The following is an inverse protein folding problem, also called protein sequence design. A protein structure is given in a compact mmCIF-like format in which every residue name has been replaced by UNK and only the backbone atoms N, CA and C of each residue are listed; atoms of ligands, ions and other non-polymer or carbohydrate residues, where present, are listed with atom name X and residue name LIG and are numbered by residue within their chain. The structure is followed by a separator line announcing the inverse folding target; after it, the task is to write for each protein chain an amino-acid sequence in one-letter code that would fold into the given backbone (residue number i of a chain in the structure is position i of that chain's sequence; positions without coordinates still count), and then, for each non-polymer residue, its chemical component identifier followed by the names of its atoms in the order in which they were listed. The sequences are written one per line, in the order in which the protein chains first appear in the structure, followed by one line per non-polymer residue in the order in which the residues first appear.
data_IF_547411033540
#
_entry.id   IF_547411033540
#
_cell.length_a   1.000
_cell.length_b   1.000
_cell.length_c   1.000
_cell.angle_alpha   90.00
_cell.angle_beta   90.00
_cell.angle_gamma   90.00
#
_symmetry.space_group_name_H-M   'P 1'
#
loop_
_entity.id
_entity.type
_entity.pdbx_description
1 polymer ?
#
# COMPACT_ATOMS: atom_id res chain seq x y z
N UNK A 1 36.51 -88.54 -43.51
CA UNK A 1 36.74 -88.71 -41.91
C UNK A 1 37.88 -87.04 -42.26
N UNK A 2 37.53 -85.69 -42.15
CA UNK A 2 38.36 -84.77 -42.20
C UNK A 2 39.63 -85.05 -41.26
N UNK A 3 40.95 -85.26 -41.11
CA UNK A 3 42.11 -85.13 -40.32
C UNK A 3 41.93 -83.65 -40.42
N UNK A 4 41.70 -82.49 -39.86
CA UNK A 4 42.04 -81.43 -39.77
C UNK A 4 43.29 -81.51 -39.26
N UNK A 5 44.05 -80.41 -39.65
CA UNK A 5 45.55 -80.76 -39.18
C UNK A 5 45.95 -79.94 -38.14
N UNK A 6 46.65 -80.25 -36.69
CA UNK A 6 46.90 -79.31 -35.81
C UNK A 6 46.63 -77.86 -35.69
N UNK A 7 47.44 -77.62 -37.04
CA UNK A 7 47.47 -75.72 -36.72
C UNK A 7 46.45 -74.99 -37.26
N UNK A 8 45.32 -76.22 -37.44
CA UNK A 8 44.26 -75.57 -37.93
C UNK A 8 42.96 -75.61 -36.67
N UNK A 9 43.52 -76.06 -35.33
CA UNK A 9 42.96 -76.54 -34.16
C UNK A 9 43.70 -74.95 -33.36
N UNK A 10 44.84 -75.24 -33.24
CA UNK A 10 45.58 -73.77 -32.57
C UNK A 10 45.02 -72.35 -33.59
N UNK A 11 45.12 -72.46 -34.68
CA UNK A 11 44.58 -70.85 -35.23
C UNK A 11 42.69 -71.01 -34.73
N UNK A 12 42.25 -71.63 -35.13
CA UNK A 12 40.67 -71.54 -34.56
C UNK A 12 40.50 -71.42 -32.51
N UNK A 13 41.53 -71.65 -31.93
CA UNK A 13 41.60 -71.74 -30.87
C UNK A 13 41.93 -70.31 -30.23
N UNK A 14 42.74 -69.55 -31.08
CA UNK A 14 43.39 -67.97 -30.72
C UNK A 14 41.98 -66.93 -31.20
N UNK A 15 41.35 -67.83 -32.31
CA UNK A 15 40.69 -66.37 -32.95
C UNK A 15 39.23 -67.10 -31.64
N UNK A 16 38.94 -67.80 -31.05
CA UNK A 16 37.95 -67.95 -30.45
C UNK A 16 38.69 -67.31 -29.02
N UNK A 17 39.55 -67.33 -28.57
CA UNK A 17 40.30 -66.49 -27.45
C UNK A 17 40.17 -64.79 -27.76
N UNK A 18 40.98 -64.83 -28.64
CA UNK A 18 40.23 -63.42 -29.12
C UNK A 18 39.18 -62.49 -29.18
N UNK A 19 38.31 -63.41 -29.85
CA UNK A 19 36.77 -63.28 -30.11
C UNK A 19 36.09 -63.39 -28.72
N UNK A 20 36.77 -63.75 -27.64
CA UNK A 20 35.91 -63.90 -25.95
C UNK A 20 36.56 -62.64 -25.27
N UNK A 21 37.99 -62.57 -25.44
CA UNK A 21 38.43 -61.32 -25.06
C UNK A 21 37.86 -60.10 -25.42
N UNK A 22 37.82 -59.73 -26.41
CA UNK A 22 36.97 -58.87 -27.16
C UNK A 22 35.40 -58.89 -26.74
N UNK A 23 34.85 -59.45 -26.50
CA UNK A 23 33.53 -59.43 -26.05
C UNK A 23 33.54 -59.03 -24.52
N UNK A 24 34.49 -59.77 -23.95
CA UNK A 24 34.71 -59.45 -22.36
C UNK A 24 35.19 -57.96 -21.99
N UNK A 25 35.85 -57.39 -22.38
CA UNK A 25 36.14 -55.77 -22.98
C UNK A 25 35.04 -55.12 -22.92
N UNK A 26 33.87 -55.25 -24.13
CA UNK A 26 32.98 -54.92 -24.58
C UNK A 26 32.13 -54.59 -23.27
N UNK A 27 31.80 -55.61 -22.62
CA UNK A 27 30.88 -56.10 -21.48
C UNK A 27 31.70 -55.33 -20.37
N UNK A 28 32.86 -54.99 -19.79
CA UNK A 28 33.04 -54.26 -19.33
C UNK A 28 32.74 -53.04 -19.32
N UNK A 29 33.47 -52.45 -20.75
CA UNK A 29 33.47 -50.98 -20.97
C UNK A 29 31.44 -50.35 -21.04
N UNK A 30 30.83 -51.14 -21.40
CA UNK A 30 28.93 -50.87 -21.45
C UNK A 30 29.22 -51.38 -19.88
N UNK A 31 29.56 -51.96 -19.26
CA UNK A 31 28.91 -51.43 -17.46
C UNK A 31 29.79 -50.58 -16.89
N UNK A 32 31.13 -49.90 -17.27
CA UNK A 32 31.85 -48.80 -16.36
C UNK A 32 30.89 -48.10 -17.11
N UNK A 33 30.56 -47.81 -18.47
CA UNK A 33 30.10 -46.49 -18.29
C UNK A 33 28.27 -46.30 -17.98
N UNK A 34 27.79 -47.21 -17.86
CA UNK A 34 26.80 -46.98 -16.77
C UNK A 34 27.33 -46.59 -15.28
N UNK A 35 28.06 -47.04 -14.91
CA UNK A 35 28.42 -46.65 -13.46
C UNK A 35 28.43 -45.32 -13.44
N UNK A 36 29.58 -44.59 -15.05
CA UNK A 36 30.00 -43.74 -15.05
C UNK A 36 28.57 -42.31 -14.95
N UNK A 37 27.58 -43.14 -16.09
CA UNK A 37 26.62 -42.03 -16.31
C UNK A 37 25.42 -41.93 -14.78
N UNK A 38 25.47 -42.67 -14.04
CA UNK A 38 24.98 -42.37 -12.80
C UNK A 38 25.60 -41.98 -12.13
N UNK A 39 26.99 -41.46 -11.36
CA UNK A 39 27.81 -41.18 -11.14
C UNK A 39 27.80 -39.68 -11.08
N UNK A 40 27.69 -39.45 -12.67
CA UNK A 40 27.33 -38.07 -13.22
C UNK A 40 26.21 -37.15 -12.57
N UNK A 41 25.05 -38.21 -13.20
CA UNK A 41 23.86 -37.81 -12.33
C UNK A 41 23.82 -37.23 -11.35
N UNK A 42 24.05 -38.37 -10.50
CA UNK A 42 24.30 -38.24 -8.55
C UNK A 42 25.02 -36.88 -8.45
N UNK A 43 26.36 -36.33 -8.98
CA UNK A 43 26.94 -35.38 -8.90
C UNK A 43 26.22 -34.28 -9.23
N UNK A 44 25.04 -34.17 -10.58
CA UNK A 44 24.15 -32.71 -11.16
C UNK A 44 23.24 -32.78 -10.15
N UNK A 45 22.70 -34.07 -9.36
CA UNK A 45 21.94 -33.70 -8.33
C UNK A 45 22.07 -32.87 -7.18
N UNK A 46 23.34 -33.49 -6.61
CA UNK A 46 23.94 -33.06 -5.53
C UNK A 46 24.41 -31.29 -5.88
N UNK A 47 25.29 -30.94 -6.81
CA UNK A 47 25.07 -29.83 -7.05
C UNK A 47 23.64 -28.96 -7.08
N UNK A 48 22.29 -29.39 -8.14
CA UNK A 48 21.44 -28.52 -7.93
C UNK A 48 20.70 -28.66 -6.31
N UNK A 49 20.94 -29.65 -5.44
CA UNK A 49 20.97 -29.09 -4.03
C UNK A 49 21.24 -27.98 -3.29
N UNK A 50 23.09 -28.02 -3.54
CA UNK A 50 23.74 -27.08 -3.29
C UNK A 50 22.82 -26.00 -4.04
N UNK A 51 22.73 -25.83 -4.97
CA UNK A 51 22.38 -24.53 -5.51
C UNK A 51 20.91 -23.89 -4.71
N UNK A 52 19.79 -24.74 -4.71
CA UNK A 52 18.71 -24.72 -3.72
C UNK A 52 19.17 -24.15 -2.05
N UNK A 53 19.78 -25.12 -2.15
CA UNK A 53 20.55 -24.12 -0.32
C UNK A 53 21.07 -23.19 -0.49
N UNK A 54 21.90 -22.68 -1.25
CA UNK A 54 22.37 -21.14 -1.52
C UNK A 54 20.98 -20.08 -1.08
N UNK A 55 19.92 -20.64 -2.70
CA UNK A 55 18.94 -20.16 -2.99
C UNK A 55 18.24 -19.51 -1.34
N UNK A 56 18.00 -20.92 -0.83
CA UNK A 56 17.49 -21.07 0.67
C UNK A 56 17.90 -19.94 1.49
N UNK A 57 19.09 -19.92 1.87
CA UNK A 57 20.12 -18.94 2.88
C UNK A 57 19.77 -17.76 2.09
N UNK A 58 19.72 -17.46 0.83
CA UNK A 58 19.92 -15.99 0.32
C UNK A 58 18.50 -15.31 0.74
N UNK A 59 17.02 -15.99 0.70
CA UNK A 59 15.57 -15.80 0.89
C UNK A 59 16.01 -15.71 2.22
N UNK A 60 16.23 -16.84 3.55
CA UNK A 60 17.05 -16.26 4.85
C UNK A 60 17.39 -14.87 5.09
N UNK A 61 18.22 -14.77 4.34
CA UNK A 61 19.21 -13.40 4.81
C UNK A 61 18.56 -12.47 4.29
N UNK A 62 17.54 -12.57 3.43
CA UNK A 62 16.63 -11.29 2.92
C UNK A 62 15.53 -10.70 3.81
N UNK A 63 14.69 -11.94 4.45
CA UNK A 63 13.79 -12.13 5.19
C UNK A 63 14.08 -11.87 6.56
N UNK A 64 15.31 -11.38 7.38
CA UNK A 64 16.15 -11.29 8.25
C UNK A 64 16.33 -9.91 8.13
N UNK A 65 16.77 -9.71 7.24
CA UNK A 65 17.15 -8.04 6.63
C UNK A 65 15.78 -7.04 6.90
N UNK A 66 14.98 -7.89 6.75
CA UNK A 66 13.22 -7.44 5.99
C UNK A 66 12.92 -6.94 7.75
N UNK A 67 13.20 -7.90 8.80
CA UNK A 67 12.99 -8.11 9.82
C UNK A 67 13.54 -6.90 10.41
N UNK A 68 14.31 -6.84 10.41
CA UNK A 68 15.54 -5.62 11.28
C UNK A 68 15.09 -4.35 10.63
N UNK A 69 14.40 -4.27 9.35
CA UNK A 69 13.93 -2.74 8.71
C UNK A 69 12.53 -2.74 9.07
N UNK A 70 11.82 -3.33 9.72
CA UNK A 70 10.21 -3.24 9.86
C UNK A 70 10.44 -2.85 11.72
N UNK A 71 11.59 -3.46 12.52
CA UNK A 71 11.85 -3.20 13.99
C UNK A 71 11.89 -2.22 13.86
N UNK A 72 12.99 -1.32 13.05
CA UNK A 72 13.64 -0.20 13.37
C UNK A 72 12.18 0.73 13.29
N UNK A 73 11.51 1.04 12.22
CA UNK A 73 9.99 1.71 11.39
C UNK A 73 9.42 1.11 12.53
N UNK A 74 9.28 0.25 13.28
CA UNK A 74 8.48 0.28 14.31
C UNK A 74 8.76 0.97 15.74
N UNK A 75 10.33 1.11 16.17
CA UNK A 75 11.02 1.89 17.09
C UNK A 75 10.75 3.23 16.47
N UNK A 76 11.14 3.66 15.32
CA UNK A 76 10.76 4.61 14.83
C UNK A 76 9.40 5.59 15.23
N UNK A 77 8.46 4.85 14.71
CA UNK A 77 7.13 5.45 15.06
C UNK A 77 6.51 5.71 16.53
N UNK A 78 6.76 4.90 17.43
CA UNK A 78 7.21 4.55 18.95
C UNK A 78 7.83 5.71 19.50
N UNK A 79 8.89 6.27 19.10
CA UNK A 79 9.21 7.06 19.08
C UNK A 79 8.61 8.33 18.50
N UNK A 80 8.01 8.41 17.55
CA UNK A 80 7.19 9.53 16.78
C UNK A 80 5.68 9.77 17.92
N UNK A 81 5.31 8.98 18.33
CA UNK A 81 4.31 8.36 19.06
C UNK A 81 4.43 9.20 20.31
N UNK A 82 5.75 8.96 21.19
CA UNK A 82 6.14 9.69 22.43
C UNK A 82 6.05 11.20 22.38
N UNK A 83 7.07 11.90 21.51
CA UNK A 83 6.51 13.25 21.37
C UNK A 83 5.22 13.57 20.96
N UNK A 84 4.51 13.21 20.26
CA UNK A 84 3.34 13.51 19.83
C UNK A 84 2.16 13.55 21.31
N UNK A 85 2.25 12.36 22.00
CA UNK A 85 1.76 12.85 23.26
C UNK A 85 2.50 13.83 24.29
N UNK A 86 4.11 14.00 24.39
CA UNK A 86 4.11 15.16 24.88
C UNK A 86 4.24 16.03 24.14
N UNK A 87 3.38 16.76 23.04
CA UNK A 87 3.19 17.66 22.69
C UNK A 87 1.74 17.91 23.07
N UNK A 88 0.66 16.74 23.04
CA UNK A 88 -0.72 16.69 22.75
C UNK A 88 -1.08 17.39 24.77
N UNK A 89 0.28 16.98 25.13
CA UNK A 89 0.28 16.98 27.18
C UNK A 89 0.53 18.62 27.45
N UNK A 90 1.16 18.98 26.44
CA UNK A 90 1.23 20.56 26.56
C UNK A 90 0.54 21.69 25.96
N UNK A 91 0.23 20.94 24.98
CA UNK A 91 -1.04 21.83 24.66
C UNK A 91 -2.37 21.74 25.29
N UNK A 92 -2.55 20.84 25.86
CA UNK A 92 -3.36 20.68 26.36
C UNK A 92 -3.27 21.41 28.30
N UNK A 93 -2.18 21.22 28.36
CA UNK A 93 -1.88 22.73 29.38
C UNK A 93 -1.66 23.70 29.64
N UNK A 94 -1.44 24.41 28.02
CA UNK A 94 -1.80 25.39 27.34
C UNK A 94 -2.94 25.96 27.47
N UNK A 95 -3.90 25.15 27.02
CA UNK A 95 -5.21 25.58 26.91
C UNK A 95 -6.15 25.85 28.02
N UNK A 96 -5.72 24.87 29.41
CA UNK A 96 -5.90 25.23 30.75
C UNK A 96 -5.83 26.23 30.97
N UNK A 97 -4.51 26.84 31.10
CA UNK A 97 -3.80 28.36 31.17
C UNK A 97 -4.41 29.67 30.61
N UNK A 98 -4.83 29.27 29.07
CA UNK A 98 -5.61 30.15 28.56
C UNK A 98 -6.76 30.07 29.13
N UNK A 99 -7.63 29.45 29.33
CA UNK A 99 -8.93 28.78 29.57
C UNK A 99 -9.46 29.74 31.42
N UNK A 100 -8.05 29.63 32.54
CA UNK A 100 -8.31 30.50 33.53
C UNK A 100 -7.94 31.72 33.30
N UNK A 101 -7.16 32.40 32.29
CA UNK A 101 -6.76 33.53 31.90
C UNK A 101 -8.47 34.30 31.55
N UNK A 102 -9.01 33.76 30.47
CA UNK A 102 -10.20 33.98 29.95
C UNK A 102 -11.47 34.11 31.13
N UNK A 103 -11.55 33.10 31.95
CA UNK A 103 -12.33 33.21 32.69
C UNK A 103 -12.08 34.31 34.19
N UNK A 104 -10.83 34.44 34.29
CA UNK A 104 -10.31 36.12 34.94
C UNK A 104 -10.58 37.23 34.80
N UNK A 105 -10.46 37.16 33.11
CA UNK A 105 -10.91 38.66 32.24
C UNK A 105 -11.93 38.56 32.33
N UNK A 106 -13.10 37.53 32.30
CA UNK A 106 -14.79 37.41 32.78
C UNK A 106 -15.12 38.11 34.07
N UNK A 107 -14.28 37.74 35.41
CA UNK A 107 -14.44 38.05 35.88
C UNK A 107 -14.58 39.60 36.27
N UNK A 108 -13.39 39.85 35.98
CA UNK A 108 -13.05 41.42 35.96
C UNK A 108 -13.76 42.24 35.32
N UNK A 109 -14.39 41.95 33.98
CA UNK A 109 -15.42 42.31 32.97
C UNK A 109 -16.91 42.64 33.88
N UNK A 110 -16.91 41.43 34.86
CA UNK A 110 -18.35 41.60 35.62
C UNK A 110 -18.19 42.76 36.38
N UNK A 111 -16.85 43.29 37.15
CA UNK A 111 -16.73 43.90 37.86
C UNK A 111 -16.52 45.36 37.60
N UNK A 112 -16.49 45.53 36.07
CA UNK A 112 -16.47 47.13 35.40
C UNK A 112 -18.16 47.44 35.88
N UNK A 113 -18.45 48.75 36.34
CA UNK A 113 -19.70 48.94 35.78
C UNK A 113 -20.01 48.82 34.76
N UNK A 114 -20.97 48.51 34.03
CA UNK A 114 -21.75 49.20 32.32
C UNK A 114 -22.80 49.88 32.93
N UNK A 115 -22.80 51.36 32.09
CA UNK A 115 -24.10 52.04 32.19
C UNK A 115 -25.21 51.09 31.12
N UNK A 116 -26.53 51.31 31.72
CA UNK A 116 -27.77 50.64 31.52
C UNK A 116 -27.97 51.16 29.80
N UNK A 117 -27.58 50.46 28.26
CA UNK A 117 -27.93 50.32 27.22
C UNK A 117 -27.07 49.25 26.67
N UNK A 118 -28.47 48.77 26.11
CA UNK A 118 -28.14 47.35 24.93
C UNK A 118 -28.25 46.58 26.02
N UNK A 119 -29.49 45.38 26.05
CA UNK A 119 -29.26 44.38 26.04
C UNK A 119 -30.12 43.97 24.60
N UNK A 120 -29.05 43.30 24.37
CA UNK A 120 -29.43 42.22 22.66
C UNK A 120 -29.64 40.79 22.94
N UNK A 121 -30.85 40.24 22.24
CA UNK A 121 -31.28 39.27 22.40
C UNK A 121 -30.61 38.12 22.29
N UNK A 122 -30.97 36.66 23.25
CA UNK A 122 -30.55 35.65 22.72
C UNK A 122 -30.21 34.94 21.86
N UNK A 123 -29.13 35.06 21.28
CA UNK A 123 -28.37 34.27 20.08
C UNK A 123 -28.70 32.50 19.94
N UNK A 124 -29.09 32.06 18.98
CA UNK A 124 -29.59 30.33 18.95
C UNK A 124 -28.00 29.87 18.61
N UNK A 125 -27.65 28.83 19.23
CA UNK A 125 -26.55 28.00 19.30
C UNK A 125 -26.27 28.41 17.89
N UNK A 126 -24.66 28.22 17.32
CA UNK A 126 -23.73 28.41 16.27
C UNK A 126 -24.25 26.60 15.46
N UNK A 127 -25.43 27.18 14.66
CA UNK A 127 -25.10 25.81 13.31
C UNK A 127 -23.40 25.82 12.97
N UNK A 128 -22.84 24.63 12.63
CA UNK A 128 -21.55 24.55 11.96
C UNK A 128 -21.92 25.19 10.45
N UNK A 129 -21.11 25.68 10.24
CA UNK A 129 -21.00 26.53 8.96
C UNK A 129 -20.58 25.38 8.01
N UNK A 130 -21.57 24.43 7.14
CA UNK A 130 -20.51 23.76 6.79
C UNK A 130 -20.60 24.21 4.87
N UNK A 131 -19.93 24.07 4.12
CA UNK A 131 -19.54 24.19 2.93
C UNK A 131 -19.83 22.54 2.42
N UNK A 132 -21.20 22.71 1.48
CA UNK A 132 -21.05 21.60 0.74
C UNK A 132 -20.63 21.81 -0.91
N UNK A 133 -19.43 20.68 -1.16
CA UNK A 133 -18.52 21.02 -2.20
C UNK A 133 -19.14 19.64 -3.17
N UNK A 134 -19.88 19.76 -4.11
CA UNK A 134 -20.22 18.22 -5.55
C UNK A 134 -18.80 18.45 -6.75
N UNK A 135 -18.18 17.23 -6.28
CA UNK A 135 -17.13 16.83 -7.24
C UNK A 135 -17.75 16.02 -8.11
N UNK A 136 -17.82 15.77 -9.52
CA UNK A 136 -18.36 15.26 -10.53
C UNK A 136 -17.21 15.14 -12.01
N UNK A 137 -17.44 13.40 -11.84
CA UNK A 137 -15.89 13.39 -12.85
C UNK A 137 -16.24 13.49 -14.57
N UNK A 138 -17.33 13.89 -15.07
CA UNK A 138 -18.16 13.39 -16.19
C UNK A 138 -18.96 13.60 -17.09
N UNK A 139 -20.13 14.99 -16.33
CA UNK A 139 -21.02 15.60 -17.31
C UNK A 139 -21.10 17.50 -16.53
N UNK A 140 -20.42 18.40 -17.15
CA UNK A 140 -21.58 19.46 -17.79
C UNK A 140 -22.09 20.54 -16.34
N UNK A 141 -21.41 20.21 -14.98
CA UNK A 141 -21.71 21.05 -14.32
C UNK A 141 -20.50 21.47 -13.28
N UNK A 142 -19.66 22.53 -13.99
CA UNK A 142 -18.78 23.62 -13.60
C UNK A 142 -18.01 23.20 -13.58
N UNK A 143 -16.81 22.07 -14.45
CA UNK A 143 -15.33 21.98 -14.33
C UNK A 143 -14.76 21.95 -16.13
N UNK A 144 -13.92 22.27 -16.39
CA UNK A 144 -12.82 22.32 -17.83
C UNK A 144 -12.99 20.89 -18.62
N UNK A 145 -12.96 20.49 -19.61
CA UNK A 145 -13.12 19.66 -20.71
C UNK A 145 -12.00 18.42 -20.35
N UNK A 146 -11.17 18.70 -19.07
CA UNK A 146 -10.29 18.04 -18.92
C UNK A 146 -10.19 17.26 -17.52
N UNK A 147 -11.45 17.77 -16.99
CA UNK A 147 -11.79 17.36 -15.72
C UNK A 147 -10.96 17.70 -14.40
N UNK A 148 -10.40 19.46 -14.90
CA UNK A 148 -10.00 20.17 -14.30
C UNK A 148 -9.96 21.43 -13.70
N UNK A 149 -10.03 20.91 -12.01
CA UNK A 149 -9.91 22.46 -11.22
C UNK A 149 -11.13 23.26 -10.67
N UNK A 150 -11.60 22.81 -9.59
CA UNK A 150 -12.71 23.86 -9.21
C UNK A 150 -12.13 24.77 -7.84
N UNK A 151 -12.09 26.51 -7.86
CA UNK A 151 -11.74 26.99 -7.39
C UNK A 151 -12.64 27.30 -6.44
N UNK A 152 -12.35 26.81 -4.74
CA UNK A 152 -13.37 26.87 -3.45
C UNK A 152 -12.78 27.77 -2.66
N UNK A 153 -13.85 28.92 -2.69
CA UNK A 153 -13.57 30.00 -1.73
C UNK A 153 -14.13 29.50 -0.07
N UNK A 154 -13.58 29.77 0.59
CA UNK A 154 -13.34 29.17 1.93
C UNK A 154 -13.64 30.70 2.69
N UNK A 155 -14.63 31.11 3.74
CA UNK A 155 -14.71 31.78 4.55
C UNK A 155 -13.95 31.52 5.63
N UNK A 156 -13.40 32.31 6.24
CA UNK A 156 -12.51 31.71 7.53
C UNK A 156 -13.36 31.33 8.60
N UNK A 157 -14.65 31.64 8.46
CA UNK A 157 -15.63 30.76 9.90
C UNK A 157 -15.68 29.13 9.24
N UNK A 158 -15.43 28.59 7.80
CA UNK A 158 -15.74 27.24 7.97
C UNK A 158 -15.21 26.35 8.22
N UNK A 159 -15.68 25.06 9.30
CA UNK A 159 -14.57 24.42 10.65
C UNK A 159 -14.56 23.03 9.56
N UNK A 160 -15.83 22.94 8.46
CA UNK A 160 -15.10 21.37 8.02
C UNK A 160 -16.11 21.88 6.33
N UNK A 161 -15.67 20.90 5.13
CA UNK A 161 -16.25 21.01 4.11
C UNK A 161 -16.50 19.86 4.22
N UNK A 162 -17.89 19.24 3.41
CA UNK A 162 -18.26 17.98 3.24
C UNK A 162 -18.21 17.95 1.84
N UNK A 163 -17.30 17.13 0.77
CA UNK A 163 -17.01 16.88 -0.62
C UNK A 163 -17.90 15.72 -0.78
N UNK A 164 -18.54 16.03 -1.92
CA UNK A 164 -19.42 14.71 -2.68
C UNK A 164 -19.06 14.19 -3.56
N UNK A 165 -17.90 13.34 -3.79
CA UNK A 165 -17.66 12.55 -5.04
C UNK A 165 -18.34 11.81 -5.59
N UNK A 166 -18.56 11.86 -7.04
CA UNK A 166 -19.51 11.40 -7.72
C UNK A 166 -18.10 10.57 -8.19
N UNK A 167 -18.90 8.94 -8.46
CA UNK A 167 -18.50 7.83 -8.97
C UNK A 167 -18.65 7.50 -10.30
N UNK A 168 -17.91 6.97 -11.38
CA UNK A 168 -18.10 6.64 -12.59
C UNK A 168 -19.43 5.54 -12.79
N UNK A 169 -20.62 5.12 -13.68
CA UNK A 169 -21.70 4.33 -13.64
C UNK A 169 -21.10 3.05 -13.62
N UNK A 170 -19.72 2.75 -14.03
CA UNK A 170 -19.25 1.34 -14.10
C UNK A 170 -18.41 1.03 -13.13
N UNK A 171 -18.32 2.18 -11.76
CA UNK A 171 -17.37 1.59 -10.93
C UNK A 171 -18.22 0.59 -9.35
N UNK A 172 -17.85 -0.71 -10.10
CA UNK A 172 -18.03 -1.83 -9.58
C UNK A 172 -18.04 -2.29 -8.22
N UNK A 173 -16.78 -1.43 -7.42
CA UNK A 173 -16.39 -2.08 -6.28
C UNK A 173 -17.61 -1.13 -5.21
N UNK A 174 -17.44 -2.20 -4.25
CA UNK A 174 -18.10 -2.73 -2.56
C UNK A 174 -17.76 -1.35 -2.01
N UNK A 175 -16.86 -1.33 -2.08
CA UNK A 175 -15.67 -0.24 -1.22
C UNK A 175 -14.82 0.04 -1.44
N UNK A 176 -15.01 1.58 -0.54
CA UNK A 176 -13.81 2.13 -1.73
C UNK A 176 -13.00 2.97 -0.39
N UNK A 177 -11.63 3.09 -0.53
CA UNK A 177 -10.73 4.20 0.35
C UNK A 177 -10.92 5.50 -0.01
N UNK A 178 -10.96 6.30 0.98
CA UNK A 178 -10.53 7.87 0.40
C UNK A 178 -9.16 8.51 0.82
N UNK A 179 -8.32 8.65 0.17
CA UNK A 179 -7.22 9.31 0.41
C UNK A 179 -7.63 11.16 0.56
N UNK A 180 -6.81 11.99 1.37
CA UNK A 180 -6.77 13.31 0.96
C UNK A 180 -5.48 13.54 1.10
N UNK A 181 -4.78 14.23 0.17
CA UNK A 181 -3.21 14.54 0.21
C UNK A 181 -2.00 13.09 0.52
N UNK A 182 -2.91 12.12 0.24
CA UNK A 182 -2.16 10.66 0.74
C UNK A 182 -2.43 10.18 1.93
N UNK A 183 -2.97 10.96 2.36
CA UNK A 183 -3.26 10.08 3.81
C UNK A 183 -4.86 9.78 3.91
N UNK A 184 -5.22 8.75 4.72
CA UNK A 184 -6.65 7.87 4.94
C UNK A 184 -7.41 8.90 5.06
N UNK A 185 -8.65 9.13 4.69
CA UNK A 185 -9.59 9.94 5.21
C UNK A 185 -10.87 9.28 5.92
N UNK A 186 -11.48 7.89 4.74
CA UNK A 186 -12.30 7.43 5.16
C UNK A 186 -11.88 6.20 4.82
N UNK A 187 -12.35 4.81 5.17
CA UNK A 187 -11.94 3.43 4.43
C UNK A 187 -13.86 2.75 4.34
N UNK A 188 -13.85 1.82 3.96
CA UNK A 188 -14.47 0.74 3.63
C UNK A 188 -16.15 1.45 3.15
N UNK A 189 -15.62 2.68 2.67
CA UNK A 189 -17.02 3.90 2.15
C UNK A 189 -17.84 2.89 1.23
N UNK A 190 -19.12 2.50 1.50
CA UNK A 190 -19.97 1.89 0.54
C UNK A 190 -20.33 3.42 -0.05
N UNK A 191 -20.53 3.48 -1.82
CA UNK A 191 -21.43 4.48 -2.57
C UNK A 191 -22.84 4.35 -2.23
N UNK A 192 -23.47 6.02 -1.71
CA UNK A 192 -24.78 6.09 -2.33
C UNK A 192 -25.29 5.67 -3.64
N UNK A 193 -26.13 5.48 -3.77
CA UNK A 193 -26.88 5.95 -4.81
C UNK A 193 -27.84 6.81 -5.44
N UNK A 194 -27.80 7.93 -6.06
CA UNK A 194 -29.11 8.47 -6.08
C UNK A 194 -29.83 7.82 -6.88
N UNK A 195 -31.37 8.57 -7.06
CA UNK A 195 -32.58 7.91 -7.64
C UNK A 195 -32.42 8.11 -9.28
N UNK A 196 -31.47 8.88 -9.94
CA UNK A 196 -30.69 8.41 -11.30
C UNK A 196 -29.89 7.86 -11.79
N UNK A 197 -29.17 6.86 -10.74
CA UNK A 197 -28.15 5.49 -11.02
C UNK A 197 -26.89 6.18 -10.54
N UNK A 198 -26.85 7.34 -10.34
CA UNK A 198 -25.06 7.83 -10.22
C UNK A 198 -24.55 7.53 -8.85
N UNK A 199 -23.57 6.91 -8.64
CA UNK A 199 -22.67 6.25 -7.41
C UNK A 199 -21.80 7.76 -6.91
N UNK A 200 -22.23 8.12 -5.13
CA UNK A 200 -21.40 8.66 -5.09
C UNK A 200 -20.65 8.30 -3.52
N UNK A 201 -20.00 9.39 -3.01
CA UNK A 201 -19.24 9.17 -1.59
C UNK A 201 -18.87 10.19 -0.87
N UNK A 202 -19.62 10.83 -0.05
CA UNK A 202 -19.60 12.16 0.74
C UNK A 202 -18.50 11.98 1.96
N UNK A 203 -17.82 12.76 1.84
CA UNK A 203 -16.66 12.91 3.08
C UNK A 203 -16.48 13.64 3.47
N UNK A 204 -16.32 13.93 4.99
CA UNK A 204 -16.17 15.31 5.65
C UNK A 204 -14.69 15.55 5.82
N UNK A 205 -14.11 16.91 5.56
CA UNK A 205 -12.60 17.06 5.39
C UNK A 205 -12.80 18.36 6.16
N UNK A 206 -11.58 18.92 7.78
CA UNK A 206 -11.30 19.72 8.63
C UNK A 206 -11.06 21.23 7.73
N UNK A 207 -11.63 21.77 7.52
CA UNK A 207 -11.33 23.26 6.91
C UNK A 207 -9.84 23.20 6.70
N UNK A 208 -8.72 23.50 8.09
CA UNK A 208 -7.49 23.75 8.28
C UNK A 208 -6.65 22.24 7.72
N UNK A 209 -6.86 21.49 7.16
CA UNK A 209 -6.65 20.50 6.13
C UNK A 209 -6.50 20.92 4.59
N UNK A 210 -6.95 21.84 4.37
CA UNK A 210 -6.89 22.26 2.98
C UNK A 210 -5.65 23.26 2.66
N UNK A 211 -4.65 22.99 1.79
CA UNK A 211 -3.78 23.95 1.60
C UNK A 211 -3.97 25.01 0.48
N UNK A 212 -4.16 26.55 0.50
CA UNK A 212 -4.50 27.09 0.27
C UNK A 212 -3.12 27.64 -1.18
N UNK A 213 -1.95 27.26 -0.84
CA UNK A 213 -0.79 27.03 -1.60
C UNK A 213 -0.66 25.96 -2.67
N UNK A 214 -1.62 24.79 -2.20
CA UNK A 214 -0.66 23.52 -2.82
C UNK A 214 -2.18 22.96 -3.71
N UNK A 215 -2.04 22.24 -4.66
CA UNK A 215 -3.16 21.85 -4.66
C UNK A 215 -3.58 20.57 -3.90
N UNK A 216 -4.97 20.32 -3.83
CA UNK A 216 -5.37 19.11 -2.73
C UNK A 216 -6.32 18.15 -3.53
N UNK A 217 -5.46 17.07 -3.57
CA UNK A 217 -5.36 15.95 -4.10
C UNK A 217 -6.35 15.04 -3.49
N UNK A 218 -7.83 14.53 -3.48
CA UNK A 218 -8.91 13.35 -3.03
C UNK A 218 -8.44 12.33 -4.42
N UNK A 219 -7.70 10.97 -3.39
CA UNK A 219 -7.86 9.93 -4.34
C UNK A 219 -8.51 9.08 -3.62
N UNK A 220 -10.01 8.33 -4.29
CA UNK A 220 -10.78 6.92 -4.38
C UNK A 220 -10.46 5.67 -4.82
N UNK A 221 -10.19 4.74 -4.23
CA UNK A 221 -9.42 3.56 -4.35
C UNK A 221 -10.31 2.87 -4.13
N UNK A 222 -10.94 1.87 -5.35
CA UNK A 222 -11.67 0.29 -5.22
C UNK A 222 -11.11 -0.30 -4.70
N UNK A 223 -11.99 -1.22 -4.24
CA UNK A 223 -11.22 -2.98 -3.59
C UNK A 223 -10.89 -3.62 -5.05
N UNK A 224 -11.16 -3.15 -6.73
CA UNK A 224 -11.88 -3.95 -7.55
C UNK A 224 -10.03 -3.11 -8.09
N UNK A 225 -9.06 -2.74 -7.95
CA UNK A 225 -7.92 -1.67 -8.47
C UNK A 225 -8.03 -0.79 -9.09
N UNK A 226 -9.57 0.21 -9.19
CA UNK A 226 -9.98 1.04 -9.81
C UNK A 226 -9.98 2.04 -9.05
N UNK A 227 -9.06 3.46 -9.24
CA UNK A 227 -8.48 4.78 -8.91
C UNK A 227 -9.35 5.62 -9.30
N UNK A 228 -9.56 6.52 -8.45
CA UNK A 228 -10.18 8.05 -9.06
C UNK A 228 -9.49 8.89 -8.75
N UNK A 229 -9.10 9.86 -8.98
CA UNK A 229 -8.10 10.93 -8.69
C UNK A 229 -9.08 12.47 -9.06
N UNK A 230 -9.48 13.26 -7.61
CA UNK A 230 -9.90 14.55 -7.79
C UNK A 230 -9.00 15.61 -7.72
N UNK A 231 -8.78 16.55 -7.74
CA UNK A 231 -7.93 17.85 -7.77
C UNK A 231 -8.89 19.00 -7.41
N UNK A 232 -8.60 19.79 -5.98
CA UNK A 232 -9.37 20.95 -5.51
C UNK A 232 -8.53 22.07 -5.37
N UNK A 233 -8.24 23.42 -6.21
CA UNK A 233 -7.74 24.26 -5.38
C UNK A 233 -8.44 25.21 -4.81
N UNK A 234 -7.83 25.38 -3.58
CA UNK A 234 -8.99 26.62 -2.54
C UNK A 234 -8.01 28.47 -2.74
N UNK A 235 -9.46 29.00 -2.64
CA UNK A 235 -9.01 30.11 -2.92
C UNK A 235 -9.49 30.89 -1.48
N UNK A 236 -9.07 31.74 -0.95
CA UNK A 236 -9.14 32.90 0.07
C UNK A 236 -10.07 34.43 0.08
#
# INVERSE_FOLDING_TARGET
TLQLSATQYASAALLFLLLSGTGFLFYERIRLNRELANYREEQKNIEALKDQERELQNKINEIQQREKNLQKQIDNKKGESEILNDQLESEKAEKQRLQNEIDRLKDLQKRVPIPPQQRETPSQPPQPTIATVVLSPFIGGRGDENGGIKSVKFSPSIKSVSLTLQLPKDAAAELFLVKFAGKNIAANQKPNTTKSGIKFITVKIPANQFSIEKENTISVFGNNGVSYEFILKVQK
#
